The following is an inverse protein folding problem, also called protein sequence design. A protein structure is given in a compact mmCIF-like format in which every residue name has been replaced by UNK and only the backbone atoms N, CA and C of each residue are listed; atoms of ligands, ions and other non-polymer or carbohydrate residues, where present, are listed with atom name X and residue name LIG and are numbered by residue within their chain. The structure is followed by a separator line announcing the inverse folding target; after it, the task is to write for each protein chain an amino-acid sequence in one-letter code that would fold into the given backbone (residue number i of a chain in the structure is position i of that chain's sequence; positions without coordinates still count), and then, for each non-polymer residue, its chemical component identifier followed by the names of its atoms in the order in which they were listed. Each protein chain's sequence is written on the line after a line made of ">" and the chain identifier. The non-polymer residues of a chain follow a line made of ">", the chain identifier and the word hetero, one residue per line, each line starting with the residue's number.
data_IF_784786377128
#
_entry.id   IF_784786377128
#
_cell.length_a   1.000
_cell.length_b   1.000
_cell.length_c   1.000
_cell.angle_alpha   90.00
_cell.angle_beta   90.00
_cell.angle_gamma   90.00
#
_symmetry.space_group_name_H-M   'P 1'
#
loop_
_entity.id
_entity.type
_entity.pdbx_description
1 polymer ?
#
# COMPACT_ATOMS: atom_id res chain seq x y z
N UNK A 1 -11.17 6.39 15.08
CA UNK A 1 -9.49 7.18 15.49
C UNK A 1 -10.19 8.70 15.46
N UNK A 2 -9.09 9.55 15.82
CA UNK A 2 -9.75 11.11 15.70
C UNK A 2 -8.74 11.59 14.53
N UNK A 3 -9.11 12.30 13.58
CA UNK A 3 -7.96 12.87 12.56
C UNK A 3 -7.31 13.90 13.11
N UNK A 4 -6.68 13.60 12.48
CA UNK A 4 -4.67 14.38 12.77
C UNK A 4 -5.05 15.97 13.00
N UNK A 5 -5.67 16.65 12.07
CA UNK A 5 -6.10 17.85 12.23
C UNK A 5 -6.85 18.15 13.74
N UNK A 6 -7.48 17.40 14.37
CA UNK A 6 -8.16 17.37 15.58
C UNK A 6 -7.02 16.99 16.81
N UNK A 7 -5.46 16.55 16.44
CA UNK A 7 -4.89 16.67 17.67
C UNK A 7 -4.04 17.55 17.95
N UNK A 8 -4.27 19.24 17.39
CA UNK A 8 -3.92 19.97 18.14
C UNK A 8 -2.36 20.45 17.67
N UNK A 9 -1.83 19.43 16.72
CA UNK A 9 -0.35 19.54 16.62
C UNK A 9 -0.24 21.20 15.18
N UNK A 10 1.04 21.77 15.69
CA UNK A 10 0.83 23.25 15.17
C UNK A 10 1.94 22.46 13.70
N UNK A 11 1.79 22.85 12.24
CA UNK A 11 1.88 22.69 10.89
C UNK A 11 3.35 22.23 10.83
N UNK A 12 4.46 23.26 11.69
CA UNK A 12 6.09 22.29 12.09
C UNK A 12 6.00 21.38 12.52
N UNK A 13 5.27 20.89 12.93
CA UNK A 13 5.65 20.07 13.83
C UNK A 13 4.64 18.49 13.29
N UNK A 14 3.82 19.13 12.62
CA UNK A 14 3.38 17.85 11.33
C UNK A 14 4.29 17.44 10.27
N UNK A 15 5.14 18.94 9.91
CA UNK A 15 5.82 18.67 9.03
C UNK A 15 7.13 18.06 9.60
N UNK A 16 7.72 17.77 10.52
CA UNK A 16 8.79 17.50 11.18
C UNK A 16 8.88 15.80 11.31
N UNK A 17 7.19 15.57 11.72
CA UNK A 17 6.90 14.22 11.51
C UNK A 17 6.64 13.37 10.60
N UNK A 18 6.04 14.05 9.22
CA UNK A 18 5.83 13.77 8.00
C UNK A 18 7.53 13.61 7.67
N UNK A 19 8.30 14.03 7.81
CA UNK A 19 10.12 14.28 7.36
C UNK A 19 10.43 12.83 7.88
N UNK A 20 10.53 13.11 9.48
CA UNK A 20 11.13 11.68 10.05
C UNK A 20 10.40 10.46 9.59
N UNK A 21 9.38 10.45 9.09
CA UNK A 21 8.64 9.41 8.57
C UNK A 21 9.44 8.74 7.37
N UNK A 22 9.01 9.33 6.33
CA UNK A 22 10.24 9.53 5.41
C UNK A 22 11.33 8.89 5.41
N UNK A 23 12.48 9.73 6.60
CA UNK A 23 13.54 9.22 6.37
C UNK A 23 13.97 7.86 7.03
N UNK A 24 12.97 7.44 8.16
CA UNK A 24 13.06 6.42 8.92
C UNK A 24 13.90 5.76 8.51
N UNK A 25 13.56 4.65 7.60
CA UNK A 25 14.10 3.71 6.90
C UNK A 25 15.07 3.80 6.46
N UNK A 26 15.63 5.24 5.95
CA UNK A 26 17.37 5.27 5.51
C UNK A 26 17.94 5.62 7.26
N UNK A 27 17.55 5.64 8.17
CA UNK A 27 18.12 6.42 9.46
C UNK A 27 18.55 4.90 9.95
N UNK A 28 17.57 4.40 9.84
CA UNK A 28 18.31 2.07 10.53
C UNK A 28 19.19 1.84 9.39
N UNK A 29 19.21 2.04 8.02
CA UNK A 29 20.03 1.68 7.20
C UNK A 29 21.31 2.39 7.50
N UNK A 30 21.44 3.32 7.58
CA UNK A 30 22.82 4.18 8.57
C UNK A 30 23.46 3.15 9.57
N UNK A 31 22.44 3.26 10.77
CA UNK A 31 22.52 2.76 12.10
C UNK A 31 23.04 1.09 12.04
N UNK A 32 22.63 0.30 11.56
CA UNK A 32 22.54 -0.88 11.28
C UNK A 32 23.55 -1.80 10.23
N UNK A 33 23.88 -0.71 8.65
CA UNK A 33 24.51 -0.90 8.06
C UNK A 33 23.75 -2.18 6.75
N UNK A 34 22.49 -2.45 7.17
CA UNK A 34 21.06 -3.19 6.18
C UNK A 34 20.09 -2.45 6.71
N UNK A 35 18.67 -2.82 6.00
CA UNK A 35 17.23 -2.83 6.04
C UNK A 35 17.05 -3.86 7.14
N UNK A 36 15.63 -2.93 7.54
CA UNK A 36 15.46 -3.73 9.10
C UNK A 36 14.06 -4.92 8.06
N UNK A 37 14.55 -6.36 8.66
CA UNK A 37 13.87 -7.44 8.33
C UNK A 37 12.98 -7.77 9.02
N UNK A 38 12.63 -7.93 10.41
CA UNK A 38 12.04 -7.91 11.28
C UNK A 38 10.40 -7.60 11.16
N UNK A 39 9.92 -6.15 11.30
CA UNK A 39 8.79 -6.11 11.05
C UNK A 39 8.17 -6.17 9.77
N UNK A 40 8.78 -6.43 8.79
CA UNK A 40 8.54 -7.00 7.43
C UNK A 40 8.17 -8.73 7.81
N UNK A 41 8.81 -8.94 8.30
CA UNK A 41 9.10 -11.00 9.13
C UNK A 41 7.75 -11.26 9.67
N UNK A 42 7.43 -10.00 10.37
CA UNK A 42 6.20 -10.21 11.55
C UNK A 42 5.23 -9.90 10.74
N UNK A 43 5.07 -8.47 9.86
CA UNK A 43 3.36 -9.16 9.43
C UNK A 43 3.22 -9.56 8.68
N UNK A 44 4.24 -10.41 7.30
CA UNK A 44 3.85 -11.42 6.73
C UNK A 44 3.74 -13.30 7.26
N UNK A 45 4.10 -13.11 8.53
CA UNK A 45 3.82 -14.61 9.25
C UNK A 45 2.24 -14.09 9.74
N UNK A 46 1.87 -12.89 10.12
CA UNK A 46 0.18 -12.64 10.40
C UNK A 46 -0.09 -12.64 9.49
N UNK A 47 -0.11 -12.15 8.53
CA UNK A 47 -0.48 -11.99 6.76
C UNK A 47 -1.02 -13.75 6.51
N UNK A 48 0.02 -14.62 6.68
CA UNK A 48 -0.07 -16.05 6.63
C UNK A 48 -1.48 -16.30 7.38
N UNK A 49 -1.22 -16.09 8.69
CA UNK A 49 -1.52 -16.94 9.84
C UNK A 49 -3.52 -16.59 9.41
N UNK A 50 -3.75 -15.28 9.29
CA UNK A 50 -5.13 -14.45 8.44
C UNK A 50 -5.54 -15.25 7.50
N UNK A 51 -4.87 -15.57 6.85
CA UNK A 51 -5.11 -16.21 5.31
C UNK A 51 -5.19 -17.71 5.69
N UNK A 52 -5.05 -18.48 6.71
CA UNK A 52 -4.80 -19.89 7.16
C UNK A 52 -6.16 -20.00 8.14
N UNK A 53 -6.81 -18.59 8.64
CA UNK A 53 -8.30 -18.71 9.07
C UNK A 53 -7.95 -17.93 10.82
N UNK A 54 -6.47 -17.67 10.88
CA UNK A 54 -6.22 -17.47 12.20
C UNK A 54 -7.07 -15.86 12.57
N UNK A 55 -6.20 -15.20 12.71
CA UNK A 55 -7.28 -13.84 13.57
C UNK A 55 -6.57 -13.10 12.17
N UNK A 56 -8.15 -12.45 11.60
CA UNK A 56 -7.80 -11.53 10.67
C UNK A 56 -6.81 -10.41 10.89
N UNK A 57 -6.11 -9.57 9.60
CA UNK A 57 -5.50 -9.01 9.29
C UNK A 57 -5.81 -7.41 8.71
N UNK A 58 -6.03 -6.37 9.44
CA UNK A 58 -6.61 -6.00 9.25
C UNK A 58 -5.32 -4.14 8.95
N UNK A 59 -5.05 -3.97 8.47
CA UNK A 59 -3.64 -2.52 7.59
C UNK A 59 -3.89 -2.26 6.39
N UNK A 60 -3.34 -1.34 6.06
CA UNK A 60 -3.09 -0.91 5.03
C UNK A 60 -2.08 -1.89 4.54
N UNK A 61 -2.35 -2.78 2.91
CA UNK A 61 -1.52 -3.79 2.49
C UNK A 61 -1.86 -3.38 0.86
N UNK A 62 -0.51 -3.48 0.33
CA UNK A 62 -0.42 -3.78 -1.06
C UNK A 62 -1.72 -4.77 -1.42
N UNK A 63 -2.51 -4.63 -2.63
CA UNK A 63 -3.58 -5.12 -3.27
C UNK A 63 -3.87 -5.13 -4.43
N UNK A 64 -4.24 -5.79 -5.25
CA UNK A 64 -4.97 -5.40 -6.68
C UNK A 64 -5.83 -4.72 -6.61
N UNK A 65 -5.90 -3.61 -7.06
CA UNK A 65 -7.29 -2.25 -7.50
C UNK A 65 -7.39 -2.71 -8.73
N UNK A 66 -8.89 -2.93 -8.53
CA UNK A 66 -9.75 -2.42 -10.52
C UNK A 66 -11.15 -2.49 -9.80
N UNK A 67 -11.08 -1.10 -10.10
CA UNK A 67 -12.48 -0.78 -9.97
C UNK A 67 -12.75 0.48 -11.25
N UNK A 68 -13.56 1.42 -10.52
CA UNK A 68 -14.57 2.07 -11.54
C UNK A 68 -13.30 3.70 -11.35
N UNK A 69 -12.64 3.61 -10.49
CA UNK A 69 -11.44 5.13 -10.41
C UNK A 69 -9.99 4.58 -10.53
N UNK A 70 -9.54 3.37 -9.41
CA UNK A 70 -8.36 2.75 -10.17
C UNK A 70 -8.63 1.38 -10.49
N UNK A 71 -7.78 1.15 -12.49
CA UNK A 71 -7.51 -0.15 -12.59
C UNK A 71 -6.45 -0.63 -13.06
N UNK A 72 -6.40 -1.71 -12.91
CA UNK A 72 -5.08 -3.10 -12.97
C UNK A 72 -3.77 -2.33 -12.56
N UNK A 73 -4.12 -1.87 -11.18
CA UNK A 73 -2.46 -1.93 -10.41
C UNK A 73 -2.97 -2.64 -9.05
N UNK A 74 -1.56 -2.43 -8.69
CA UNK A 74 -1.18 -3.03 -7.25
C UNK A 74 -0.85 -1.45 -6.43
N UNK A 75 -1.34 -1.13 -5.63
CA UNK A 75 -1.31 -0.27 -4.54
C UNK A 75 -1.99 -0.42 -3.27
N UNK A 76 -1.61 0.28 -2.26
CA UNK A 76 -1.41 0.15 -1.19
C UNK A 76 -2.89 1.00 -0.63
N UNK A 77 -4.11 0.10 0.51
CA UNK A 77 -5.53 0.24 0.46
C UNK A 77 -5.66 -0.66 1.78
N UNK A 78 -6.79 0.13 2.60
CA UNK A 78 -7.16 0.01 3.73
C UNK A 78 -7.71 -1.84 3.91
N UNK A 79 -6.93 -2.92 4.23
CA UNK A 79 -6.98 -4.38 3.38
C UNK A 79 -7.56 -4.97 4.96
N UNK A 80 -8.34 -5.81 4.43
CA UNK A 80 -8.47 -7.05 5.60
C UNK A 80 -8.09 -8.20 5.05
N UNK A 81 -7.39 -9.16 5.80
CA UNK A 81 -7.08 -10.43 5.21
C UNK A 81 -7.41 -11.12 5.78
N UNK A 82 -7.82 -12.48 5.27
CA UNK A 82 -8.87 -13.15 6.30
C UNK A 82 -9.10 -14.64 5.58
N UNK A 83 -9.20 -16.02 5.92
CA UNK A 83 -9.44 -16.85 5.56
C UNK A 83 -10.39 -17.07 3.99
N UNK A 84 -11.17 -16.24 3.62
CA UNK A 84 -11.70 -15.82 2.47
C UNK A 84 -11.36 -14.95 1.48
N UNK A 85 -10.26 -14.20 1.73
CA UNK A 85 -9.61 -13.75 0.81
C UNK A 85 -8.79 -12.08 1.06
N UNK A 86 -8.45 -11.26 0.48
CA UNK A 86 -7.92 -10.32 0.42
C UNK A 86 -9.21 -9.40 0.38
N UNK A 87 -9.63 -8.08 1.03
CA UNK A 87 -10.33 -7.19 1.10
C UNK A 87 -10.59 -5.87 1.07
N UNK A 88 -10.28 -5.11 0.37
CA UNK A 88 -9.97 -3.92 0.44
C UNK A 88 -11.26 -2.93 0.35
N UNK A 89 -11.23 -1.46 1.46
CA UNK A 89 -12.14 -0.52 0.93
C UNK A 89 -11.37 0.43 0.03
N UNK A 90 -12.16 1.31 0.12
CA UNK A 90 -11.62 2.63 -0.70
C UNK A 90 -10.86 3.81 0.31
N UNK A 91 -10.17 4.27 0.47
CA UNK A 91 -9.90 5.43 1.77
C UNK A 91 -11.13 6.35 1.83
N UNK A 92 -11.21 7.16 2.76
CA UNK A 92 -11.67 8.13 3.27
C UNK A 92 -10.63 8.67 3.67
N UNK A 93 -10.92 10.58 2.96
CA UNK A 93 -9.91 11.97 3.29
C UNK A 93 -10.08 12.81 2.70
N UNK A 94 -9.51 13.90 3.09
CA UNK A 94 -9.66 15.28 2.66
C UNK A 94 -9.19 15.38 1.18
N UNK A 95 -9.80 16.14 0.22
CA UNK A 95 -9.77 16.35 -0.79
C UNK A 95 -8.15 16.46 -1.45
N UNK A 96 -7.55 17.18 -0.57
CA UNK A 96 -5.76 16.99 -0.34
C UNK A 96 -5.08 15.40 -0.34
N UNK A 97 -5.92 15.09 0.76
CA UNK A 97 -5.07 13.59 0.54
C UNK A 97 -5.66 12.47 -0.34
N UNK A 98 -7.01 12.48 -0.69
CA UNK A 98 -7.60 11.90 -2.16
C UNK A 98 -6.72 12.23 -3.79
N UNK A 99 -6.54 13.48 -3.90
CA UNK A 99 -5.67 14.17 -4.68
C UNK A 99 -4.16 13.72 -4.50
N UNK A 100 -3.93 13.49 -3.49
CA UNK A 100 -2.35 12.52 -3.15
C UNK A 100 -2.21 11.10 -3.73
N UNK A 101 -3.26 10.72 -3.51
CA UNK A 101 -3.83 9.02 -3.80
C UNK A 101 -3.81 9.01 -5.45
N UNK A 102 -4.45 10.08 -5.93
CA UNK A 102 -4.97 9.90 -7.24
C UNK A 102 -3.40 10.02 -8.08
N UNK A 103 -2.63 10.96 -7.42
CA UNK A 103 -0.86 11.17 -8.01
C UNK A 103 -0.48 9.89 -7.87
N UNK A 104 -0.57 9.10 -6.55
CA UNK A 104 -0.03 7.79 -6.48
C UNK A 104 -0.02 6.62 -7.18
N UNK A 105 -1.37 6.63 -7.93
CA UNK A 105 -1.80 5.78 -8.57
C UNK A 105 -1.39 6.20 -10.07
N UNK A 106 -1.67 7.21 -10.38
CA UNK A 106 -0.83 7.97 -12.21
C UNK A 106 0.42 7.49 -11.71
N UNK A 107 1.50 7.69 -10.58
CA UNK A 107 2.54 7.36 -10.94
C UNK A 107 2.93 5.51 -10.86
N UNK A 108 1.76 5.24 -9.96
CA UNK A 108 1.95 3.57 -10.63
C UNK A 108 1.61 2.85 -11.60
N UNK A 109 0.96 3.74 -12.51
CA UNK A 109 0.24 3.43 -13.72
C UNK A 109 1.37 3.35 -14.77
N UNK A 110 2.23 4.48 -14.63
CA UNK A 110 3.79 4.91 -15.59
C UNK A 110 4.94 3.64 -15.14
N UNK A 111 4.27 3.52 -13.71
CA UNK A 111 5.89 2.41 -13.71
C UNK A 111 5.31 0.71 -14.34
N UNK A 112 4.26 0.17 -14.20
CA UNK A 112 3.28 -0.94 -14.55
C UNK A 112 3.47 -0.74 -16.17
N UNK A 113 3.22 0.42 -16.89
CA UNK A 113 3.52 0.76 -18.53
C UNK A 113 4.80 0.22 -18.69
N UNK A 114 5.75 0.74 -17.95
CA UNK A 114 7.18 1.08 -18.31
C UNK A 114 7.30 -0.94 -18.43
N UNK A 115 7.11 -1.20 -17.34
CA UNK A 115 7.60 -2.52 -17.37
C UNK A 115 6.63 -3.70 -18.42
N UNK A 116 5.61 -3.00 -18.28
CA UNK A 116 4.81 -4.05 -19.76
C UNK A 116 5.57 -4.09 -20.78
N UNK A 117 6.00 -2.82 -21.45
CA UNK A 117 6.36 -2.26 -22.38
C UNK A 117 8.17 -2.81 -23.00
N UNK A 118 8.94 -3.26 -21.51
CA UNK A 118 9.93 -4.14 -21.49
C UNK A 118 9.63 -5.32 -21.64
N UNK A 119 8.69 -6.07 -21.51
CA UNK A 119 8.32 -7.30 -21.63
C UNK A 119 8.95 -7.96 -20.68
N UNK A 120 8.67 -7.14 -19.34
CA UNK A 120 8.71 -8.03 -18.14
C UNK A 120 7.96 -8.38 -17.66
N UNK A 121 6.67 -8.24 -17.93
CA UNK A 121 5.41 -8.64 -17.62
C UNK A 121 4.34 -8.59 -18.68
N UNK A 122 3.33 -9.42 -18.56
CA UNK A 122 2.49 -9.17 -20.15
C UNK A 122 1.64 -8.11 -20.42
N UNK A 123 0.84 -7.86 -20.88
CA UNK A 123 0.15 -6.73 -21.55
C UNK A 123 -0.96 -6.66 -20.39
N UNK A 124 -1.61 -5.54 -19.78
CA UNK A 124 -2.69 -5.76 -18.96
C UNK A 124 -3.78 -6.22 -19.70
N UNK A 125 -4.21 -6.51 -20.59
CA UNK A 125 -5.32 -7.10 -21.24
C UNK A 125 -5.17 -8.43 -21.26
N UNK A 126 -4.15 -9.08 -20.98
CA UNK A 126 -3.74 -10.74 -21.20
C UNK A 126 -3.54 -11.42 -19.49
N UNK A 127 -3.56 -10.24 -18.46
CA UNK A 127 -3.93 -10.62 -17.22
C UNK A 127 -4.35 -11.46 -16.40
N UNK A 128 -6.03 -11.49 -17.09
CA UNK A 128 -6.97 -11.94 -16.47
C UNK A 128 -7.16 -13.87 -17.26
N UNK A 129 -6.35 -13.91 -18.26
CA UNK A 129 -6.30 -14.88 -19.63
C UNK A 129 -5.23 -15.81 -18.64
N UNK A 130 -4.56 -14.98 -17.73
CA UNK A 130 -3.55 -16.13 -17.15
C UNK A 130 -3.41 -16.43 -15.14
N UNK A 131 -4.38 -15.24 -14.88
CA UNK A 131 -4.94 -15.68 -13.91
C UNK A 131 -6.82 -15.15 -13.58
N UNK A 132 -7.11 -16.09 -13.43
CA UNK A 132 -9.02 -15.83 -13.53
C UNK A 132 -9.43 -14.95 -12.14
N UNK A 133 -8.29 -15.33 -11.27
CA UNK A 133 -9.05 -14.19 -10.54
C UNK A 133 -8.44 -12.94 -10.15
N UNK A 134 -8.16 -12.40 -10.93
CA UNK A 134 -8.11 -10.87 -11.43
C UNK A 134 -9.26 -10.22 -11.60
#
# INVERSE_FOLDING_TARGET
>A
GKPLSEMGLSAEKMAEIKQNTIQGGSAIIKLRGRSSFQSPAYNAVKMIEAAMGGTPFTLPAGTYVNNEKYQNVMMAMPTTIDATGCHYVMPQGTPEELASLDASYEHLCKMRDEIVTLGIVPAVADWKKDNANL
#
